data_IF_128325157721
#
_entry.id   IF_128325157721
#
_cell.length_a   1.000
_cell.length_b   1.000
_cell.length_c   1.000
_cell.angle_alpha   90.00
_cell.angle_beta   90.00
_cell.angle_gamma   90.00
#
_symmetry.space_group_name_H-M   'P 1'
#
loop_
_entity.id
_entity.type
_entity.pdbx_description
1 polymer ?
#
# COMPACT_ATOMS: atom_id res chain seq x y z
N UNK A 1 -45.49 23.48 12.72
CA UNK A 1 -44.02 22.99 13.48
C UNK A 1 -43.94 22.26 12.56
N UNK A 2 -42.57 22.23 10.99
CA UNK A 2 -42.05 21.25 10.34
C UNK A 2 -40.71 21.47 10.90
N UNK A 3 -40.79 19.91 11.62
CA UNK A 3 -39.47 19.12 11.67
C UNK A 3 -38.81 19.53 10.57
N UNK A 4 -37.77 20.19 9.83
CA UNK A 4 -36.32 19.85 9.40
C UNK A 4 -35.42 18.63 9.16
N UNK A 5 -36.11 17.21 8.41
CA UNK A 5 -35.32 16.56 8.81
C UNK A 5 -33.88 16.26 7.84
N UNK A 6 -33.34 17.17 8.59
CA UNK A 6 -31.55 17.30 8.03
C UNK A 6 -31.24 15.86 7.48
N UNK A 7 -31.45 15.08 6.62
CA UNK A 7 -31.17 13.70 6.20
C UNK A 7 -29.20 13.87 6.40
N UNK A 8 -28.20 13.91 7.33
CA UNK A 8 -26.90 14.02 7.00
C UNK A 8 -26.68 12.66 6.22
N UNK A 9 -26.46 12.87 4.79
CA UNK A 9 -25.95 11.42 4.20
C UNK A 9 -24.47 11.17 4.53
N UNK A 10 -24.53 10.66 5.67
CA UNK A 10 -23.33 10.30 6.37
C UNK A 10 -22.46 9.02 4.92
N UNK A 11 -21.71 9.62 3.92
CA UNK A 11 -21.03 8.75 3.03
C UNK A 11 -20.31 8.30 4.07
N UNK A 12 -20.62 7.26 4.19
CA UNK A 12 -19.34 6.18 4.70
C UNK A 12 -18.42 5.04 3.68
N UNK A 13 -17.54 6.11 4.07
CA UNK A 13 -16.30 5.60 3.08
C UNK A 13 -16.06 4.66 3.37
N UNK A 14 -16.00 3.87 2.26
CA UNK A 14 -15.55 2.41 2.13
C UNK A 14 -14.49 1.95 3.37
N UNK A 15 -14.62 0.56 4.39
CA UNK A 15 -13.59 0.18 5.24
C UNK A 15 -12.58 0.73 4.67
N UNK A 16 -11.57 1.28 4.97
CA UNK A 16 -9.91 1.30 4.60
C UNK A 16 -9.46 0.62 5.77
N UNK A 17 -9.09 -0.68 5.52
CA UNK A 17 -8.00 -1.17 6.39
C UNK A 17 -6.77 -1.07 6.24
N UNK A 18 -5.41 -0.35 6.92
CA UNK A 18 -4.02 -0.77 6.61
C UNK A 18 -3.76 -1.67 7.08
N UNK A 19 -2.51 -2.08 6.95
CA UNK A 19 -1.50 -3.14 7.65
C UNK A 19 -0.28 -2.98 7.69
N UNK A 20 0.28 -3.18 9.20
CA UNK A 20 1.90 -3.04 8.93
C UNK A 20 2.02 -4.50 9.47
N UNK A 21 3.00 -4.71 8.52
CA UNK A 21 3.30 -6.38 8.46
C UNK A 21 5.30 -6.73 8.92
N UNK A 22 5.55 -7.16 9.31
CA UNK A 22 6.74 -7.69 9.62
C UNK A 22 7.11 -9.20 9.32
N UNK A 23 7.91 -9.73 8.42
CA UNK A 23 8.26 -10.84 7.95
C UNK A 23 9.32 -10.73 8.11
N UNK A 24 9.71 -12.12 8.96
CA UNK A 24 11.06 -12.30 9.75
C UNK A 24 11.35 -13.88 9.11
N UNK A 25 12.75 -13.94 9.36
CA UNK A 25 13.04 -15.50 9.10
C UNK A 25 15.06 -15.17 9.63
N UNK A 26 15.08 -16.43 10.54
CA UNK A 26 16.03 -16.64 10.53
C UNK A 26 16.42 -18.47 10.43
N UNK A 27 17.82 -18.35 10.28
CA UNK A 27 17.85 -19.77 9.12
C UNK A 27 19.86 -20.20 9.66
N UNK A 28 19.42 -21.38 10.04
CA UNK A 28 21.43 -22.06 10.32
C UNK A 28 21.35 -23.24 9.71
N UNK A 29 22.58 -23.15 8.96
CA UNK A 29 23.31 -24.36 8.42
C UNK A 29 22.95 -23.80 6.67
N UNK A 30 22.66 -22.68 5.94
CA UNK A 30 22.21 -22.32 4.78
C UNK A 30 23.57 -21.75 4.51
N UNK A 31 24.49 -21.92 3.59
CA UNK A 31 25.44 -21.57 3.47
C UNK A 31 25.20 -20.53 2.04
N UNK A 32 25.65 -19.00 1.98
CA UNK A 32 25.72 -17.83 1.16
C UNK A 32 24.12 -17.25 1.55
N UNK A 33 23.46 -17.65 2.36
CA UNK A 33 22.36 -17.04 3.01
C UNK A 33 22.54 -16.01 4.34
N UNK A 34 22.18 -14.87 4.36
CA UNK A 34 21.96 -14.07 5.82
C UNK A 34 21.20 -14.97 6.85
N UNK A 35 21.78 -15.08 7.93
CA UNK A 35 21.67 -15.79 9.11
C UNK A 35 20.14 -14.84 9.48
N UNK A 36 19.74 -13.89 9.03
CA UNK A 36 18.84 -13.41 9.23
C UNK A 36 18.01 -12.44 8.69
N UNK A 37 17.22 -12.04 8.32
CA UNK A 37 16.44 -11.45 7.09
C UNK A 37 14.98 -10.89 8.05
N UNK A 38 15.05 -9.19 7.85
CA UNK A 38 13.62 -8.90 8.31
C UNK A 38 12.80 -7.84 7.12
N UNK A 39 12.31 -7.81 6.78
CA UNK A 39 10.80 -7.31 6.03
C UNK A 39 9.76 -6.54 6.50
N UNK A 40 10.40 -5.08 5.91
CA UNK A 40 8.91 -4.78 6.75
C UNK A 40 7.79 -3.98 5.82
N UNK A 41 6.41 -4.53 5.49
CA UNK A 41 5.59 -4.07 4.55
C UNK A 41 4.19 -3.05 5.27
N UNK A 42 4.40 -2.14 4.41
CA UNK A 42 2.83 -1.03 4.90
C UNK A 42 1.83 -1.33 4.00
N UNK A 43 0.56 -1.92 3.96
CA UNK A 43 -0.51 -2.09 3.06
C UNK A 43 0.04 -2.78 2.06
N UNK A 44 0.66 -3.56 2.30
CA UNK A 44 1.47 -4.87 1.03
C UNK A 44 2.31 -4.61 -0.05
N UNK A 45 2.81 -3.32 0.56
CA UNK A 45 4.17 -2.39 -0.05
C UNK A 45 5.34 -3.05 0.90
N UNK A 46 6.57 -3.20 0.35
CA UNK A 46 7.59 -3.37 0.91
C UNK A 46 7.90 -1.88 1.18
N UNK A 47 8.42 -1.68 2.12
CA UNK A 47 9.07 0.06 2.91
C UNK A 47 10.52 -0.22 3.24
N UNK A 48 10.38 -1.48 3.93
CA UNK A 48 12.10 -1.89 4.81
C UNK A 48 12.54 -3.16 4.68
N UNK A 49 13.81 -3.54 4.60
CA UNK A 49 14.65 -4.38 4.59
C UNK A 49 15.58 -4.53 5.41
N UNK A 50 16.08 -5.43 6.12
CA UNK A 50 17.41 -5.18 7.00
C UNK A 50 17.81 -7.07 6.77
N UNK A 51 19.30 -6.94 7.02
CA UNK A 51 19.65 -8.71 7.12
C UNK A 51 20.98 -8.48 7.96
N UNK A 52 21.75 -9.42 8.10
CA UNK A 52 22.33 -9.99 9.38
C UNK A 52 23.75 -9.90 8.57
N UNK A 53 23.91 -9.90 7.36
CA UNK A 53 24.87 -9.56 6.55
C UNK A 53 25.42 -8.25 6.36
N UNK A 54 24.51 -7.34 5.90
CA UNK A 54 24.99 -5.75 5.61
C UNK A 54 24.80 -5.26 7.02
N UNK A 55 24.29 -5.63 7.89
CA UNK A 55 23.84 -4.52 8.97
C UNK A 55 23.68 -2.99 8.92
N UNK A 56 22.78 -2.89 7.91
CA UNK A 56 22.67 -1.14 7.42
C UNK A 56 20.86 -1.75 7.32
N UNK A 57 19.56 -0.71 8.21
CA UNK A 57 18.67 -0.58 7.93
C UNK A 57 18.19 -0.28 6.09
N UNK A 58 17.43 -0.19 5.11
CA UNK A 58 17.26 -0.29 4.18
C UNK A 58 15.99 0.05 3.44
N UNK A 59 15.78 1.53 4.13
CA UNK A 59 14.65 2.15 3.44
C UNK A 59 14.46 1.78 1.89
N UNK A 60 12.99 1.04 1.56
CA UNK A 60 13.04 0.87 -0.25
C UNK A 60 12.28 1.84 -0.27
N UNK A 61 11.31 3.34 0.65
CA UNK A 61 10.65 4.00 -0.12
C UNK A 61 11.25 5.36 0.31
N UNK A 62 10.81 6.36 -0.55
CA UNK A 62 11.69 7.54 -0.12
C UNK A 62 10.78 8.50 0.89
N UNK A 63 9.35 8.41 0.94
CA UNK A 63 9.27 8.64 2.57
C UNK A 63 9.57 7.90 4.20
N UNK A 64 9.83 6.55 3.49
CA UNK A 64 10.39 5.55 4.88
C UNK A 64 11.58 6.09 5.31
N UNK A 65 12.64 6.40 4.24
CA UNK A 65 13.78 6.83 4.44
C UNK A 65 13.62 8.98 4.83
N UNK A 66 13.07 9.51 4.50
CA UNK A 66 12.57 10.73 5.20
C UNK A 66 12.60 11.10 6.87
N UNK A 67 11.58 9.86 6.78
CA UNK A 67 10.96 9.40 8.07
C UNK A 67 12.22 8.86 8.80
N UNK A 68 12.83 7.90 8.37
CA UNK A 68 14.05 7.33 9.91
C UNK A 68 14.76 8.21 9.90
N UNK A 69 15.57 9.39 8.87
CA UNK A 69 16.47 10.70 8.73
C UNK A 69 15.68 11.40 9.78
N UNK A 70 14.72 11.69 9.69
CA UNK A 70 13.97 12.80 10.80
C UNK A 70 13.77 11.81 12.28
N UNK A 71 13.49 10.94 12.30
CA UNK A 71 13.23 10.29 13.40
C UNK A 71 13.80 9.36 13.98
N UNK A 72 15.07 9.91 14.53
CA UNK A 72 16.51 9.20 15.20
C UNK A 72 15.80 7.79 16.60
N UNK A 73 14.68 8.26 17.01
CA UNK A 73 14.08 7.12 17.97
C UNK A 73 14.07 5.94 17.21
N UNK A 74 12.87 5.99 16.25
CA UNK A 74 12.13 5.13 15.81
C UNK A 74 13.44 4.14 14.52
N UNK A 75 14.42 4.91 14.28
CA UNK A 75 15.49 4.50 13.29
C UNK A 75 16.27 3.40 14.69
N UNK A 76 17.06 4.01 15.93
CA UNK A 76 17.22 3.17 16.83
C UNK A 76 16.85 1.77 17.11
N UNK A 77 15.29 2.13 17.80
CA UNK A 77 14.16 1.18 17.63
C UNK A 77 14.78 0.13 16.49
N UNK A 78 14.82 0.33 15.24
CA UNK A 78 14.69 0.07 14.26
C UNK A 78 16.12 -0.93 14.24
N UNK A 79 17.18 -0.26 14.29
CA UNK A 79 18.83 -0.90 14.64
C UNK A 79 18.74 -2.18 15.54
N UNK A 80 17.82 -1.46 16.91
CA UNK A 80 18.55 -2.29 17.84
C UNK A 80 17.68 -4.12 17.36
N UNK A 81 16.29 -3.47 17.12
CA UNK A 81 15.17 -4.82 16.35
C UNK A 81 15.79 -5.75 15.72
N UNK A 82 16.20 -4.93 14.54
CA UNK A 82 16.83 -6.19 13.47
C UNK A 82 18.61 -6.41 13.56
N UNK A 83 19.62 -5.68 14.55
CA UNK A 83 21.02 -6.30 14.40
C UNK A 83 21.10 -6.79 15.78
N UNK A 84 20.46 -6.50 16.79
CA UNK A 84 20.54 -7.42 18.32
C UNK A 84 19.46 -8.35 18.62
N UNK A 85 18.51 -7.92 18.76
CA UNK A 85 16.90 -8.08 19.72
C UNK A 85 16.73 -9.48 18.76
N UNK A 86 16.52 -9.22 17.92
CA UNK A 86 15.55 -10.83 16.59
C UNK A 86 16.18 -11.83 16.36
N UNK A 87 17.68 -10.65 16.00
CA UNK A 87 18.71 -12.30 15.51
C UNK A 87 19.28 -12.95 16.19
N UNK A 88 19.37 -12.44 17.69
CA UNK A 88 19.51 -13.74 19.09
C UNK A 88 18.37 -14.38 19.05
N UNK A 89 17.08 -13.61 19.39
CA UNK A 89 15.86 -14.55 19.71
C UNK A 89 15.35 -15.93 18.79
N UNK A 90 16.24 -15.45 17.49
CA UNK A 90 15.94 -16.68 16.34
C UNK A 90 17.04 -17.32 16.31
N UNK A 91 18.31 -17.46 17.26
CA UNK A 91 19.20 -18.05 16.87
C UNK A 91 18.79 -18.94 18.06
N UNK A 92 18.28 -18.56 19.54
CA UNK A 92 18.37 -18.87 20.66
C UNK A 92 16.98 -19.96 20.56
N UNK A 93 15.97 -19.73 19.69
CA UNK A 93 14.81 -20.35 19.21
C UNK A 93 15.27 -21.82 18.49
N UNK A 94 15.62 -21.37 17.28
CA UNK A 94 16.18 -22.33 16.30
C UNK A 94 17.13 -23.38 17.10
N UNK A 95 18.07 -23.06 17.95
CA UNK A 95 18.92 -24.11 18.96
C UNK A 95 17.78 -24.42 19.90
N UNK A 96 17.13 -23.98 20.73
CA UNK A 96 16.38 -24.66 21.51
C UNK A 96 15.29 -25.93 20.96
N UNK A 97 14.62 -25.44 19.70
CA UNK A 97 13.69 -26.71 18.80
C UNK A 97 14.54 -27.68 18.08
N UNK A 98 16.26 -27.12 17.62
CA UNK A 98 16.81 -28.70 17.40
C UNK A 98 17.04 -29.30 18.87
N UNK A 99 17.32 -29.28 19.85
CA UNK A 99 18.00 -29.67 21.18
C UNK A 99 16.17 -30.34 21.43
N UNK A 100 14.95 -29.74 20.97
CA UNK A 100 13.35 -30.06 21.48
C UNK A 100 13.08 -31.81 20.27
N UNK A 101 13.68 -31.46 19.19
CA UNK A 101 13.47 -32.53 18.18
C UNK A 101 14.41 -33.25 17.53
N UNK A 102 15.47 -33.03 18.63
CA UNK A 102 16.59 -34.11 18.06
C UNK A 102 17.50 -34.30 16.88
N UNK A 103 17.20 -32.68 16.75
CA UNK A 103 17.60 -32.57 15.18
C UNK A 103 19.13 -32.06 14.94
N UNK A 104 19.50 -32.67 14.20
CA UNK A 104 21.51 -32.82 14.03
C UNK A 104 21.93 -31.64 12.98
N UNK A 105 22.81 -30.88 12.76
CA UNK A 105 23.15 -30.03 12.02
C UNK A 105 23.03 -29.83 10.60
N UNK A 106 21.28 -29.88 10.06
CA UNK A 106 20.84 -29.42 9.10
C UNK A 106 20.36 -28.44 8.89
N UNK A 107 19.97 -27.83 8.10
CA UNK A 107 19.13 -26.68 7.43
C UNK A 107 17.99 -26.77 8.14
N UNK A 108 18.32 -25.74 8.93
CA UNK A 108 16.71 -25.36 10.25
C UNK A 108 16.45 -23.59 10.17
N UNK A 109 15.20 -23.06 9.71
CA UNK A 109 14.32 -21.68 9.12
C UNK A 109 13.17 -21.43 10.45
N UNK A 110 13.42 -20.63 11.13
CA UNK A 110 12.05 -20.20 11.80
C UNK A 110 12.12 -19.03 11.21
N UNK A 111 10.39 -18.93 10.79
CA UNK A 111 10.04 -17.67 10.18
C UNK A 111 8.67 -17.08 10.95
N UNK A 112 8.57 -15.33 11.08
CA UNK A 112 7.46 -15.24 12.14
C UNK A 112 6.85 -14.51 11.23
N UNK A 113 5.63 -14.12 11.30
CA UNK A 113 4.67 -12.85 10.58
C UNK A 113 4.28 -11.86 12.04
N UNK A 114 4.55 -10.90 12.30
CA UNK A 114 3.71 -9.85 13.26
C UNK A 114 3.83 -8.74 13.05
N UNK A 115 2.67 -8.07 13.52
CA UNK A 115 2.06 -7.17 12.82
C UNK A 115 0.78 -6.56 13.20
N UNK A 116 0.45 -5.61 12.83
CA UNK A 116 -1.06 -5.07 13.17
C UNK A 116 -2.27 -4.79 11.67
N UNK A 117 -3.12 -4.49 11.78
CA UNK A 117 -4.28 -4.11 11.07
C UNK A 117 -5.32 -3.48 11.83
N UNK A 118 -5.06 -1.84 11.21
CA UNK A 118 -6.21 -0.92 11.72
C UNK A 118 -7.28 -0.57 10.44
N UNK A 119 -8.18 -0.37 11.11
CA UNK A 119 -9.73 -0.32 10.27
C UNK A 119 -9.80 1.70 11.00
N UNK A 120 -9.28 2.55 9.31
CA UNK A 120 -9.64 3.84 9.87
C UNK A 120 -10.73 4.27 10.14
N UNK A 121 -11.95 3.88 9.59
CA UNK A 121 -13.69 3.81 10.34
C UNK A 121 -13.75 3.98 12.12
N UNK A 122 -13.41 2.54 11.57
CA UNK A 122 -13.89 1.88 13.24
C UNK A 122 -12.97 2.08 14.18
N UNK A 123 -11.77 2.66 13.94
CA UNK A 123 -10.42 2.68 15.00
C UNK A 123 -10.20 1.10 15.28
N UNK A 124 -10.84 -0.06 15.02
CA UNK A 124 -10.64 -1.01 15.55
C UNK A 124 -9.03 -1.63 15.11
N UNK A 125 -8.19 -2.06 15.70
CA UNK A 125 -7.03 -3.07 15.33
C UNK A 125 -7.05 -4.11 16.06
N UNK A 126 -6.56 -4.98 15.06
CA UNK A 126 -6.32 -6.31 14.85
C UNK A 126 -4.69 -6.71 14.81
N UNK A 127 -4.26 -7.52 15.99
CA UNK A 127 -2.70 -8.33 15.98
C UNK A 127 -2.60 -9.47 15.45
N UNK A 128 -1.50 -9.79 14.93
CA UNK A 128 -1.48 -11.05 13.89
C UNK A 128 0.17 -11.30 14.26
N UNK A 129 0.22 -12.35 14.84
CA UNK A 129 2.05 -12.87 15.57
C UNK A 129 1.52 -14.58 15.20
N UNK A 130 2.26 -14.91 13.86
CA UNK A 130 2.91 -15.94 13.51
C UNK A 130 4.11 -16.81 13.01
N UNK A 131 4.49 -18.15 14.34
CA UNK A 131 5.70 -18.69 13.92
C UNK A 131 5.48 -19.68 12.79
N UNK A 132 6.47 -20.01 11.61
CA UNK A 132 6.50 -21.15 11.03
C UNK A 132 7.95 -21.87 11.35
N UNK A 133 8.26 -22.77 10.97
CA UNK A 133 9.18 -23.64 11.33
C UNK A 133 9.47 -24.75 9.97
N UNK A 134 10.34 -24.62 9.82
CA UNK A 134 10.98 -25.09 8.57
C UNK A 134 10.20 -25.57 7.58
N UNK A 135 9.32 -24.34 7.09
CA UNK A 135 7.94 -23.77 6.02
C UNK A 135 7.05 -24.65 6.16
N UNK A 136 6.26 -24.81 7.55
CA UNK A 136 5.32 -25.56 7.89
C UNK A 136 5.00 -24.54 9.17
N UNK A 137 3.47 -24.37 9.42
CA UNK A 137 2.76 -23.26 10.62
C UNK A 137 3.16 -24.06 11.88
N UNK A 138 3.89 -23.21 12.85
CA UNK A 138 4.26 -23.96 14.09
C UNK A 138 3.68 -23.41 15.25
N UNK A 139 3.59 -22.26 15.38
CA UNK A 139 2.85 -21.74 16.30
C UNK A 139 1.99 -20.09 16.26
N UNK A 140 1.09 -20.05 17.01
CA UNK A 140 0.30 -18.70 16.58
C UNK A 140 -0.24 -17.77 17.82
N UNK A 141 -0.47 -16.69 18.17
CA UNK A 141 -0.71 -16.10 19.77
C UNK A 141 -2.11 -15.36 19.72
N UNK A 142 -2.72 -16.02 20.44
CA UNK A 142 -4.13 -15.27 20.50
C UNK A 142 -3.72 -13.74 21.30
N UNK A 143 -4.20 -13.30 20.87
CA UNK A 143 -3.65 -11.82 21.64
C UNK A 143 -5.55 -11.35 22.49
N UNK A 144 -6.35 -12.08 22.33
CA UNK A 144 -7.80 -12.26 23.01
C UNK A 144 -7.31 -12.54 24.47
N UNK A 145 -6.58 -14.22 24.81
CA UNK A 145 -6.27 -14.39 25.67
C UNK A 145 -5.12 -14.30 26.36
N UNK A 146 -3.95 -13.78 25.62
CA UNK A 146 -2.97 -13.73 25.28
C UNK A 146 -2.13 -15.03 25.97
N UNK A 147 -2.07 -15.93 25.05
CA UNK A 147 -1.88 -17.18 24.55
C UNK A 147 -1.10 -17.82 23.81
N UNK A 148 -0.39 -18.70 23.81
CA UNK A 148 -0.04 -19.56 22.24
C UNK A 148 -1.01 -20.42 21.88
N UNK A 149 -1.07 -20.62 21.01
CA UNK A 149 -1.36 -21.62 20.03
C UNK A 149 -0.46 -22.75 19.51
N UNK A 150 -0.79 -24.01 20.09
CA UNK A 150 0.16 -24.88 19.00
C UNK A 150 -0.32 -25.46 18.08
N UNK A 151 -0.19 -25.28 16.59
CA UNK A 151 -0.55 -25.96 15.71
C UNK A 151 -0.07 -26.93 14.38
N UNK A 152 0.43 -27.67 15.80
CA UNK A 152 0.79 -28.85 15.48
C UNK A 152 1.59 -29.62 16.97
N UNK A 153 1.39 -30.84 16.91
CA UNK A 153 2.08 -31.50 18.33
C UNK A 153 2.61 -31.28 18.77
N UNK A 154 3.87 -31.56 17.75
CA UNK A 154 5.25 -30.65 18.10
C UNK A 154 5.97 -30.09 19.04
N UNK A 155 4.70 -28.79 18.75
CA UNK A 155 4.85 -27.04 19.08
C UNK A 155 4.34 -27.26 20.59
N UNK A 156 3.20 -28.09 21.39
CA UNK A 156 2.75 -28.23 22.28
C UNK A 156 3.89 -27.93 23.71
N UNK A 157 4.99 -28.60 23.60
CA UNK A 157 6.56 -28.54 24.65
C UNK A 157 6.53 -26.83 24.88
N UNK A 158 6.84 -26.83 23.19
CA UNK A 158 7.17 -24.85 23.00
C UNK A 158 5.96 -24.30 23.50
N UNK A 159 4.60 -24.55 23.26
CA UNK A 159 3.48 -23.97 23.77
C UNK A 159 4.02 -23.66 25.20
N UNK A 160 3.97 -24.24 25.89
CA UNK A 160 3.76 -24.71 27.48
C UNK A 160 5.04 -23.50 28.12
N UNK A 161 6.39 -23.63 27.73
CA UNK A 161 7.17 -23.03 27.71
C UNK A 161 7.14 -22.05 27.63
N UNK A 162 6.52 -21.49 26.16
CA UNK A 162 6.48 -19.56 26.33
C UNK A 162 4.81 -19.22 27.10
N UNK A 163 4.07 -19.81 27.30
CA UNK A 163 3.18 -19.62 27.78
C UNK A 163 3.45 -19.34 29.37
N UNK A 164 4.35 -19.43 29.76
CA UNK A 164 5.29 -19.40 31.16
C UNK A 164 6.18 -17.88 31.06
N UNK A 165 6.38 -17.73 29.80
CA UNK A 165 7.33 -16.13 29.78
C UNK A 165 6.37 -15.05 30.34
N UNK A 166 5.83 -14.61 31.21
CA UNK A 166 5.39 -13.24 31.42
C UNK A 166 5.62 -12.05 30.67
N UNK A 167 7.00 -11.93 30.88
CA UNK A 167 7.64 -11.14 29.91
C UNK A 167 7.89 -11.01 28.49
N UNK A 168 7.36 -11.80 27.82
CA UNK A 168 7.71 -12.10 26.34
C UNK A 168 6.05 -12.08 25.89
N UNK A 169 5.09 -12.23 26.77
CA UNK A 169 3.65 -12.28 26.81
C UNK A 169 3.44 -10.66 26.83
N UNK A 170 3.48 -10.10 28.07
CA UNK A 170 3.53 -8.63 27.86
C UNK A 170 4.32 -7.80 27.25
N UNK A 171 5.42 -7.95 26.48
CA UNK A 171 5.84 -7.10 25.36
C UNK A 171 5.83 -7.65 23.86
N UNK A 172 4.82 -8.88 23.50
CA UNK A 172 3.79 -8.87 22.40
C UNK A 172 2.45 -8.49 22.51
N UNK A 173 2.02 -8.51 23.56
CA UNK A 173 0.92 -7.45 23.63
C UNK A 173 0.92 -6.31 23.57
N UNK A 174 2.06 -5.81 24.53
CA UNK A 174 2.29 -4.01 24.01
C UNK A 174 2.70 -3.67 22.34
N UNK A 175 3.70 -4.95 21.58
CA UNK A 175 3.98 -4.40 20.41
C UNK A 175 2.95 -4.40 19.24
N UNK A 176 1.84 -5.35 19.57
CA UNK A 176 0.62 -5.70 19.06
C UNK A 176 -0.04 -4.70 19.11
N UNK A 177 -0.62 -4.03 20.42
CA UNK A 177 -1.89 -3.36 20.52
C UNK A 177 -1.48 -2.09 20.73
N UNK A 178 0.06 -1.25 20.75
CA UNK A 178 0.19 -0.05 21.11
C UNK A 178 1.47 0.56 20.29
N UNK A 179 2.11 -0.12 19.80
CA UNK A 179 3.85 0.37 19.06
C UNK A 179 3.51 -0.07 17.61
N UNK A 180 2.49 -0.96 17.13
CA UNK A 180 1.95 -1.27 15.79
C UNK A 180 1.22 -0.62 15.36
N UNK A 181 0.02 0.12 16.26
CA UNK A 181 -0.72 0.72 15.45
C UNK A 181 -0.77 2.31 15.83
N UNK A 182 0.62 2.75 16.73
CA UNK A 182 0.29 4.01 16.43
C UNK A 182 2.19 4.29 15.22
N UNK A 183 2.83 3.45 14.74
CA UNK A 183 3.45 3.39 14.12
C UNK A 183 3.30 2.82 12.48
N UNK A 184 2.18 2.52 12.31
CA UNK A 184 1.16 1.99 11.50
C UNK A 184 0.00 3.79 11.26
N UNK A 185 -0.09 3.91 12.00
CA UNK A 185 -0.85 5.51 11.91
C UNK A 185 -0.04 6.30 11.10
N UNK A 186 0.94 6.62 11.87
CA UNK A 186 2.00 7.52 11.39
C UNK A 186 2.84 7.09 10.01
N UNK A 187 2.73 6.20 9.52
CA UNK A 187 3.27 5.80 8.13
C UNK A 187 1.95 6.27 7.13
N UNK A 188 0.51 5.78 7.41
CA UNK A 188 -0.38 6.02 6.50
C UNK A 188 -0.02 7.81 6.27
N UNK A 189 -0.57 8.75 7.50
CA UNK A 189 -0.44 9.82 7.63
C UNK A 189 0.66 10.73 6.96
N UNK A 190 2.00 10.10 6.67
CA UNK A 190 2.97 10.43 6.11
C UNK A 190 2.81 10.38 4.76
N UNK A 191 2.13 8.89 4.30
CA UNK A 191 1.82 8.76 2.98
C UNK A 191 1.21 8.75 2.39
N UNK A 192 -0.10 9.42 2.99
CA UNK A 192 -1.34 10.10 2.54
C UNK A 192 -1.12 11.34 1.02
N UNK A 193 -1.15 11.03 0.11
CA UNK A 193 -0.43 11.97 -1.72
C UNK A 193 -2.53 11.77 -2.26
N UNK A 194 -2.49 13.40 -2.23
CA UNK A 194 -3.39 14.25 -3.05
C UNK A 194 -3.28 13.74 -4.30
N UNK A 195 -4.51 13.29 -5.23
CA UNK A 195 -4.51 13.13 -6.43
C UNK A 195 -4.21 14.20 -7.13
N UNK A 196 -3.48 14.26 -8.63
CA UNK A 196 -4.09 15.37 -10.02
C UNK A 196 -5.21 14.89 -10.39
N UNK A 197 -6.33 15.40 -10.38
CA UNK A 197 -7.67 15.07 -11.21
C UNK A 197 -8.06 15.96 -12.63
N UNK A 198 -8.09 15.53 -13.95
CA UNK A 198 -8.15 15.76 -14.95
C UNK A 198 -9.54 14.93 -15.62
N UNK A 199 -9.91 15.84 -16.28
CA UNK A 199 -11.18 15.44 -17.25
C UNK A 199 -10.48 15.44 -18.93
N UNK A 200 -10.58 14.29 -19.13
CA UNK A 200 -10.01 14.09 -20.56
C UNK A 200 -10.70 13.33 -21.81
N UNK A 201 -10.52 13.80 -22.76
CA UNK A 201 -11.27 13.54 -24.07
C UNK A 201 -10.45 13.33 -25.58
N UNK A 202 -10.73 11.84 -25.66
CA UNK A 202 -9.48 11.79 -26.87
C UNK A 202 -10.19 12.39 -28.48
N UNK A 203 -11.22 12.49 -28.94
CA UNK A 203 -11.91 12.87 -29.46
C UNK A 203 -13.51 13.68 -29.01
N UNK A 204 -13.97 14.40 -29.76
CA UNK A 204 -15.19 15.15 -29.63
C UNK A 204 -16.74 14.36 -29.49
N UNK A 205 -16.44 12.72 -30.26
CA UNK A 205 -17.26 11.84 -30.07
C UNK A 205 -16.76 10.79 -28.50
N UNK A 206 -15.66 11.06 -28.48
CA UNK A 206 -15.26 10.12 -27.61
C UNK A 206 -16.24 10.46 -25.70
N UNK A 207 -16.71 9.36 -25.10
CA UNK A 207 -16.62 9.50 -23.50
C UNK A 207 -15.65 10.24 -22.85
N UNK A 208 -15.92 11.16 -21.80
CA UNK A 208 -15.03 12.01 -20.83
C UNK A 208 -14.74 11.41 -20.19
N UNK A 209 -13.91 11.40 -19.93
CA UNK A 209 -13.03 10.29 -18.66
C UNK A 209 -12.78 11.68 -17.33
N UNK A 210 -12.83 11.03 -16.37
CA UNK A 210 -12.54 11.62 -15.21
C UNK A 210 -11.63 10.95 -14.81
N UNK A 211 -10.13 11.42 -14.74
CA UNK A 211 -8.93 10.59 -14.07
C UNK A 211 -8.27 11.21 -12.89
N UNK A 212 -7.92 10.09 -12.00
CA UNK A 212 -6.95 10.88 -10.60
C UNK A 212 -5.50 9.87 -10.84
N UNK A 213 -4.57 10.73 -10.66
CA UNK A 213 -3.40 9.63 -10.52
C UNK A 213 -2.82 10.44 -9.49
N UNK A 214 -1.50 9.94 -8.77
CA UNK A 214 -0.61 9.94 -8.08
C UNK A 214 -1.77 10.23 -6.67
N UNK A 215 -2.38 9.04 -6.43
CA UNK A 215 -2.91 9.19 -4.86
C UNK A 215 -2.69 8.01 -4.07
N UNK A 216 -2.88 8.22 -2.87
CA UNK A 216 -2.35 7.18 -1.60
C UNK A 216 -3.20 7.29 -0.39
N UNK A 217 -3.88 6.39 -0.31
CA UNK A 217 -3.35 5.18 0.11
C UNK A 217 -4.56 4.90 -1.69
N UNK A 218 -3.76 3.50 -1.91
CA UNK A 218 -4.83 2.66 -3.01
C UNK A 218 -6.37 2.35 -3.06
N UNK A 219 -7.11 2.90 -2.75
CA UNK A 219 -8.22 2.53 -2.21
C UNK A 219 -9.36 4.23 -2.34
N UNK A 220 -9.56 4.66 -3.08
CA UNK A 220 -10.53 5.79 -3.43
C UNK A 220 -11.89 5.15 -4.15
N UNK A 221 -12.62 6.12 -4.49
CA UNK A 221 -14.13 6.42 -4.84
C UNK A 221 -13.74 7.05 -5.81
N UNK A 222 -14.87 7.21 -6.98
CA UNK A 222 -14.84 7.81 -8.19
C UNK A 222 -15.96 7.46 -9.05
N UNK A 223 -16.50 8.92 -8.70
CA UNK A 223 -18.28 8.36 -9.35
C UNK A 223 -18.72 10.02 -10.55
N UNK A 224 -19.45 10.02 -11.24
CA UNK A 224 -20.00 10.60 -12.08
C UNK A 224 -21.68 11.40 -11.12
N UNK A 225 -21.93 12.69 -10.79
CA UNK A 225 -22.89 13.24 -10.36
C UNK A 225 -23.44 14.02 -11.58
N UNK A 226 -25.10 14.00 -11.12
CA UNK A 226 -26.04 14.76 -12.31
C UNK A 226 -27.10 15.23 -10.87
N UNK A 227 -27.21 16.84 -11.00
CA UNK A 227 -27.78 17.88 -10.08
C UNK A 227 -27.63 17.19 -8.42
N UNK A 228 -26.28 16.74 -8.05
CA UNK A 228 -26.21 15.99 -6.79
C UNK A 228 -26.30 14.46 -6.83
N UNK A 229 -26.83 14.19 -7.56
CA UNK A 229 -27.06 12.45 -7.38
C UNK A 229 -26.33 11.82 -8.01
N UNK A 230 -26.07 10.72 -7.53
CA UNK A 230 -24.98 9.54 -8.00
C UNK A 230 -25.51 8.83 -9.29
N UNK A 231 -24.60 8.89 -10.99
CA UNK A 231 -24.80 8.56 -12.03
C UNK A 231 -24.66 7.31 -12.38
N UNK A 232 -25.60 6.06 -12.67
CA UNK A 232 -25.01 5.21 -13.09
C UNK A 232 -24.95 4.54 -14.36
N UNK A 233 -26.11 5.28 -15.51
CA UNK A 233 -26.14 4.86 -16.83
C UNK A 233 -25.13 5.74 -17.42
N UNK A 234 -24.82 5.02 -18.30
CA UNK A 234 -24.00 5.57 -19.39
C UNK A 234 -22.30 5.98 -18.68
N UNK A 235 -22.23 5.53 -17.47
CA UNK A 235 -20.90 5.86 -16.82
C UNK A 235 -20.05 4.60 -16.97
N UNK A 236 -18.90 4.46 -16.95
CA UNK A 236 -17.90 2.97 -16.85
C UNK A 236 -16.57 3.64 -15.78
N UNK A 237 -16.89 2.63 -14.71
CA UNK A 237 -16.18 2.44 -13.69
C UNK A 237 -14.51 1.67 -14.03
N UNK A 238 -13.27 2.57 -14.03
CA UNK A 238 -12.19 1.84 -14.17
C UNK A 238 -11.60 1.33 -12.77
N UNK A 239 -10.53 0.52 -12.85
CA UNK A 239 -10.04 -0.50 -12.16
C UNK A 239 -8.61 0.75 -11.01
N UNK A 240 -8.34 0.11 -9.81
CA UNK A 240 -7.38 1.50 -9.02
C UNK A 240 -6.16 0.51 -9.43
N UNK A 241 -5.69 1.79 -10.68
CA UNK A 241 -3.98 0.56 -11.41
C UNK A 241 -3.18 1.44 -10.52
N UNK A 242 -1.45 0.57 -10.11
CA UNK A 242 -0.50 1.38 -9.47
C UNK A 242 0.22 2.12 -10.21
N UNK A 243 1.20 3.03 -9.78
CA UNK A 243 1.85 3.60 -10.06
C UNK A 243 3.32 3.28 -10.51
N UNK A 244 4.13 3.39 -10.77
CA UNK A 244 5.49 3.42 -10.48
C UNK A 244 6.35 3.46 -9.56
N UNK A 245 5.88 4.60 -8.77
CA UNK A 245 6.15 5.62 -7.34
C UNK A 245 5.19 5.10 -6.43
N UNK A 246 4.41 4.08 -6.17
CA UNK A 246 3.97 3.74 -5.31
C UNK A 246 2.63 4.42 -5.19
N UNK A 247 2.45 5.26 -5.43
CA UNK A 247 0.88 6.23 -5.75
C UNK A 247 -0.04 4.89 -6.77
N UNK A 248 -1.33 5.52 -6.83
CA UNK A 248 -2.34 4.79 -7.64
C UNK A 248 -2.87 5.78 -8.74
N UNK A 249 -3.81 5.02 -9.61
CA UNK A 249 -4.69 6.16 -10.51
C UNK A 249 -5.95 5.36 -10.87
N UNK A 250 -6.76 5.87 -10.96
CA UNK A 250 -8.12 5.42 -11.46
C UNK A 250 -8.93 6.23 -12.60
N UNK A 251 -9.73 5.94 -12.99
CA UNK A 251 -10.83 6.66 -14.02
C UNK A 251 -12.12 6.09 -14.02
N UNK A 252 -12.88 7.46 -14.32
CA UNK A 252 -14.72 7.31 -14.28
C UNK A 252 -14.81 7.61 -15.61
N UNK A 253 -15.67 7.16 -16.53
CA UNK A 253 -16.13 7.33 -18.33
C UNK A 253 -17.55 8.14 -17.93
N UNK A 254 -17.65 9.39 -18.46
CA UNK A 254 -19.13 9.29 -18.93
C UNK A 254 -19.66 9.73 -20.50
N UNK A 255 -20.27 8.69 -20.95
CA UNK A 255 -21.00 9.32 -22.06
C UNK A 255 -21.89 10.38 -22.15
N UNK A 256 -20.94 11.45 -23.06
CA UNK A 256 -21.54 12.56 -23.44
C UNK A 256 -22.29 12.53 -24.64
N UNK A 257 -22.81 11.87 -25.60
CA UNK A 257 -23.26 11.90 -27.11
C UNK A 257 -25.00 12.36 -26.64
N UNK A 258 -25.01 12.02 -25.82
CA UNK A 258 -26.86 12.28 -25.51
C UNK A 258 -27.00 13.67 -24.67
N UNK A 259 -25.80 14.07 -24.17
CA UNK A 259 -25.74 15.34 -23.08
C UNK A 259 -25.67 16.47 -24.13
N UNK A 260 -26.70 17.77 -23.92
CA UNK A 260 -26.67 18.86 -24.49
C UNK A 260 -25.71 19.80 -23.78
N UNK A 261 -24.43 20.57 -24.89
CA UNK A 261 -23.54 21.55 -23.98
C UNK A 261 -24.56 22.50 -22.64
N UNK A 262 -25.94 22.81 -22.96
CA UNK A 262 -26.29 23.60 -21.20
C UNK A 262 -26.13 22.46 -20.46
N UNK A 263 -26.55 21.69 -20.61
CA UNK A 263 -26.46 20.38 -19.40
C UNK A 263 -25.51 20.09 -18.99
N UNK A 264 -24.19 20.09 -19.32
CA UNK A 264 -22.53 19.66 -18.96
C UNK A 264 -22.58 20.45 -17.42
N UNK A 265 -23.24 21.75 -17.20
CA UNK A 265 -23.15 22.38 -15.95
C UNK A 265 -23.77 21.35 -14.59
N UNK A 266 -24.58 20.65 -15.04
CA UNK A 266 -25.27 19.77 -14.00
C UNK A 266 -24.41 18.49 -13.44
N UNK A 267 -23.60 18.07 -14.35
CA UNK A 267 -22.13 16.67 -14.52
C UNK A 267 -21.54 17.00 -13.47
N UNK A 268 -20.85 16.24 -12.62
CA UNK A 268 -19.65 16.56 -11.86
C UNK A 268 -19.04 15.56 -11.44
N UNK A 269 -18.00 15.34 -11.89
CA UNK A 269 -16.79 14.15 -11.39
C UNK A 269 -16.79 14.09 -10.25
N UNK A 270 -16.63 13.41 -8.91
CA UNK A 270 -16.14 13.71 -7.84
C UNK A 270 -15.66 12.40 -7.34
N UNK A 271 -14.08 12.68 -6.61
CA UNK A 271 -13.02 11.43 -6.06
C UNK A 271 -13.10 11.75 -4.52
N UNK A 272 -13.46 10.37 -4.24
CA UNK A 272 -13.16 10.74 -2.64
C UNK A 272 -12.09 9.57 -2.32
N UNK A 273 -11.14 10.15 -1.07
CA UNK A 273 -10.31 9.42 -0.29
C UNK A 273 -10.85 9.87 1.09
N UNK A 274 -10.50 8.32 2.25
CA UNK A 274 -10.72 8.43 2.58
C UNK A 274 -9.90 9.60 3.99
N UNK A 275 -10.48 10.36 4.65
CA UNK A 275 -9.85 11.51 5.54
C UNK A 275 -9.50 12.59 4.70
N UNK A 276 -10.04 12.94 3.81
CA UNK A 276 -9.94 14.20 2.95
C UNK A 276 -11.13 14.61 2.32
N UNK A 277 -11.16 16.09 2.26
CA UNK A 277 -12.12 17.12 1.61
C UNK A 277 -12.33 15.78 -0.17
N UNK A 278 -13.69 15.79 -0.53
CA UNK A 278 -13.84 15.45 -2.11
C UNK A 278 -13.40 16.46 -2.79
N UNK A 279 -12.90 15.69 -3.99
CA UNK A 279 -12.02 16.87 -5.25
C UNK A 279 -13.25 16.67 -6.10
N UNK A 280 -13.57 17.94 -6.50
CA UNK A 280 -14.59 17.99 -7.39
C UNK A 280 -14.66 18.61 -8.50
N UNK A 281 -14.54 17.94 -10.02
CA UNK A 281 -14.24 18.38 -11.29
C UNK A 281 -16.18 18.60 -12.06
N UNK A 282 -16.41 20.32 -12.01
CA UNK A 282 -17.58 19.87 -13.12
C UNK A 282 -17.03 20.04 -14.44
N UNK A 283 -18.21 19.45 -15.01
CA UNK A 283 -17.84 19.04 -16.71
C UNK A 283 -18.32 20.49 -17.40
N UNK A 284 -17.27 20.85 -17.95
CA UNK A 284 -17.15 22.02 -18.58
C UNK A 284 -16.22 21.43 -19.85
N UNK A 285 -16.35 22.20 -20.81
CA UNK A 285 -15.09 21.40 -22.02
C UNK A 285 -13.78 22.49 -21.98
N UNK A 286 -13.72 23.89 -21.78
CA UNK A 286 -12.69 24.55 -21.46
C UNK A 286 -11.74 24.20 -20.44
N UNK A 287 -12.22 23.16 -19.31
CA UNK A 287 -11.16 22.24 -18.74
C UNK A 287 -10.81 20.92 -19.40
N UNK A 288 -11.27 20.37 -20.06
CA UNK A 288 -11.52 18.86 -20.61
C UNK A 288 -10.19 19.06 -21.62
N UNK A 289 -9.09 18.21 -21.20
CA UNK A 289 -7.90 18.17 -22.33
C UNK A 289 -8.37 17.04 -23.70
N UNK A 290 -8.13 17.57 -24.53
CA UNK A 290 -8.38 16.52 -26.01
C UNK A 290 -6.68 16.51 -26.15
N UNK A 291 -6.76 15.80 -27.28
CA UNK A 291 -5.33 15.24 -28.15
C UNK A 291 -5.44 16.72 -29.61
N UNK A 292 -6.48 17.54 -29.40
CA UNK A 292 -5.96 18.43 -30.47
C UNK A 292 -4.98 18.66 -30.79
N UNK A 293 -4.19 19.16 -32.02
CA UNK A 293 -3.13 19.67 -32.67
C UNK A 293 -2.52 20.93 -31.60
N UNK A 294 -3.68 21.91 -31.68
CA UNK A 294 -3.03 23.28 -31.00
C UNK A 294 -2.72 22.65 -29.09
N UNK A 295 -3.05 21.72 -28.41
CA UNK A 295 -3.05 21.62 -27.24
C UNK A 295 -1.88 20.49 -26.83
N UNK A 296 -1.12 19.53 -28.32
CA UNK A 296 -0.05 18.93 -28.24
C UNK A 296 0.58 20.21 -28.53
N UNK A 297 0.76 21.27 -29.49
CA UNK A 297 1.77 22.15 -29.37
C UNK A 297 2.00 22.74 -28.15
N UNK A 298 0.97 23.57 -27.67
CA UNK A 298 0.89 24.03 -26.48
C UNK A 298 1.30 23.47 -25.36
N UNK A 299 1.83 22.22 -24.82
CA UNK A 299 2.65 21.11 -23.81
C UNK A 299 3.98 21.17 -24.52
N UNK A 300 3.79 20.84 -25.89
CA UNK A 300 5.36 21.16 -26.39
C UNK A 300 6.19 22.38 -25.81
N UNK A 301 5.52 23.40 -26.27
CA UNK A 301 5.65 24.99 -25.88
C UNK A 301 6.23 25.18 -24.19
N UNK A 302 5.23 24.63 -23.35
CA UNK A 302 5.51 24.91 -22.20
C UNK A 302 7.10 23.90 -21.32
N UNK A 303 6.71 22.83 -22.25
CA UNK A 303 8.08 21.82 -21.89
C UNK A 303 9.92 22.85 -22.40
N UNK A 304 9.28 23.31 -23.22
CA UNK A 304 11.20 24.10 -23.74
C UNK A 304 10.96 25.50 -23.00
N UNK A 305 9.83 26.14 -22.55
CA UNK A 305 10.04 26.83 -21.31
C UNK A 305 10.65 26.84 -20.36
N UNK A 306 10.36 25.95 -19.53
CA UNK A 306 10.96 25.18 -17.71
C UNK A 306 12.19 24.06 -18.59
N UNK A 307 12.98 24.66 -18.96
CA UNK A 307 14.61 24.23 -18.94
C UNK A 307 15.73 24.04 -17.43
N UNK A 308 15.31 22.69 -17.40
CA UNK A 308 16.28 21.88 -16.51
C UNK A 308 17.35 20.79 -17.23
N UNK A 309 17.92 21.41 -17.62
CA UNK A 309 18.77 20.34 -18.42
C UNK A 309 18.74 18.48 -17.95
N UNK A 310 18.10 18.00 -16.55
CA UNK A 310 18.68 16.74 -16.14
C UNK A 310 17.23 16.15 -16.47
N UNK A 311 16.28 16.64 -17.30
CA UNK A 311 14.84 15.46 -17.36
C UNK A 311 14.46 15.70 -19.24
N UNK A 312 15.79 15.20 -19.72
CA UNK A 312 15.67 14.57 -20.73
C UNK A 312 15.74 13.35 -21.41
N UNK A 313 14.62 12.83 -21.19
CA UNK A 313 14.50 10.97 -21.26
C UNK A 313 12.93 10.92 -21.67
N UNK A 314 12.64 11.52 -22.58
CA UNK A 314 11.00 10.47 -23.04
C UNK A 314 10.68 11.42 -24.61
N UNK A 315 12.02 11.20 -25.48
CA UNK A 315 11.71 11.73 -26.92
C UNK A 315 11.43 9.83 -27.79
N UNK A 316 10.03 9.98 -27.66
CA UNK A 316 9.20 8.88 -28.76
C UNK A 316 9.61 9.57 -30.07
N UNK A 317 10.38 9.07 -30.40
CA UNK A 317 10.48 9.23 -32.26
C UNK A 317 8.88 7.79 -32.64
N UNK A 318 8.25 8.77 -32.94
CA UNK A 318 8.01 8.20 -34.26
C UNK A 318 8.39 8.55 -35.96
N UNK A 319 9.28 7.22 -36.13
CA UNK A 319 9.89 7.21 -37.32
C UNK A 319 8.91 6.84 -38.37
N UNK A 320 8.37 7.75 -39.25
CA UNK A 320 7.45 6.99 -40.20
C UNK A 320 7.99 6.87 -41.32
N UNK A 321 8.43 5.59 -41.42
CA UNK A 321 8.57 4.49 -42.47
C UNK A 321 8.97 3.23 -42.08
N UNK A 322 8.38 2.13 -42.28
CA UNK A 322 8.09 0.98 -42.71
C UNK A 322 6.93 -0.30 -43.21
N UNK A 323 5.99 0.34 -43.69
CA UNK A 323 4.97 -0.59 -43.95
C UNK A 323 5.65 -1.64 -45.26
N UNK A 324 6.68 -2.26 -44.76
CA UNK A 324 6.86 -3.13 -45.81
C UNK A 324 6.52 -4.92 -44.91
N UNK A 325 5.77 -5.49 -45.69
CA UNK A 325 5.26 -6.79 -46.16
C UNK A 325 6.27 -8.23 -45.54
N UNK A 326 5.49 -8.91 -45.14
CA UNK A 326 6.67 -10.01 -45.67
C UNK A 326 5.38 -11.63 -44.76
N UNK A 327 4.54 -11.81 -45.68
CA UNK A 327 4.23 -13.09 -45.96
C UNK A 327 5.18 -14.17 -45.66
N UNK A 328 5.56 -14.83 -44.94
CA UNK A 328 5.78 -16.56 -45.24
C UNK A 328 5.99 -17.28 -43.87
N UNK A 329 5.37 -18.41 -43.49
CA UNK A 329 5.60 -19.82 -43.54
C UNK A 329 6.63 -19.99 -42.60
N UNK A 330 6.19 -20.90 -41.18
CA UNK A 330 6.09 -22.51 -40.84
C UNK A 330 5.58 -21.94 -39.40
#
# INVERSE_FOLDING_TARGET
>A
MFACFIYFLTHTCPTVKHSLKYFVTGSSGVPNIPEFVGVLMVDGIQTGYCDSSSKTLQPQQDWAKKLLENNTQQRDWYNKKCFEDQPKLFKDTIFSLKQQFNQGDAVHILQMIEGCEWDENTGEVTGVLLYGYNGEAFMDFDLKTLTWIALKPEAVITKQKWDTDRLRIKHKENDLTNICPAYLKMYVDHNKVLPSVFLLQKTPSSPVSCHATGFYPGRAEMMWRKDGEELHEGVALGEILPNNDETFQMSVDLNVSSITPEDWRKYKCVFQLCGVEDIVMKLNEAVIRTNTEENIRKAATVGITNGDPKNLFFKCRLNPETAQTNTAHY
#
